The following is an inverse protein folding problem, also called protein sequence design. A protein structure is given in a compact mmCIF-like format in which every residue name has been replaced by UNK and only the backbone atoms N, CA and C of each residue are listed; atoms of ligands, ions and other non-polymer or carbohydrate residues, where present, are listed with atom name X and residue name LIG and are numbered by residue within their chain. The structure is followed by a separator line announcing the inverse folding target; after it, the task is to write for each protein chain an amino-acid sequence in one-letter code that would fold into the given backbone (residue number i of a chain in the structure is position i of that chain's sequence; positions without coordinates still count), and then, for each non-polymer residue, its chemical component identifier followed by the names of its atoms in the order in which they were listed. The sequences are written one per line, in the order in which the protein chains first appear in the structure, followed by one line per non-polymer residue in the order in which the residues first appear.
data_IF_052617193214
#
_entry.id   IF_052617193214
#
_cell.length_a   1.000
_cell.length_b   1.000
_cell.length_c   1.000
_cell.angle_alpha   90.00
_cell.angle_beta   90.00
_cell.angle_gamma   90.00
#
_symmetry.space_group_name_H-M   'P 1'
#
loop_
_entity.id
_entity.type
_entity.pdbx_description
1 polymer ?
#
# COMPACT_ATOMS: atom_id res chain seq x y z
N UNK A 1 -15.37 2.77 -4.26
CA UNK A 1 -13.97 2.35 -4.53
C UNK A 1 -13.68 1.07 -4.58
N UNK A 2 -12.81 -0.03 -5.38
CA UNK A 2 -12.74 -0.89 -4.76
C UNK A 2 -11.12 -1.25 -4.67
N UNK A 3 -10.61 -1.92 -3.67
CA UNK A 3 -9.24 -2.09 -3.09
C UNK A 3 -9.09 -3.72 -4.06
N UNK A 4 -8.42 -3.97 -5.09
CA UNK A 4 -7.89 -4.87 -5.44
C UNK A 4 -6.63 -5.46 -4.95
N UNK A 5 -6.66 -6.93 -4.19
CA UNK A 5 -5.51 -7.08 -4.23
C UNK A 5 -5.21 -8.61 -4.96
N UNK A 6 -3.84 -8.93 -5.11
CA UNK A 6 -3.05 -9.35 -6.30
C UNK A 6 -3.06 -11.17 -5.69
N UNK A 7 -3.50 -12.37 -5.99
CA UNK A 7 -2.64 -13.62 -5.42
C UNK A 7 -1.34 -13.65 -5.32
N UNK A 8 -0.35 -13.64 -4.92
CA UNK A 8 1.44 -13.28 -4.63
C UNK A 8 1.37 -12.80 -5.92
N UNK A 9 1.05 -11.48 -6.14
CA UNK A 9 1.53 -10.62 -7.14
C UNK A 9 3.01 -10.77 -8.13
N UNK A 10 4.18 -10.60 -6.74
CA UNK A 10 5.51 -10.76 -7.41
C UNK A 10 5.65 -12.50 -7.98
N UNK A 11 5.01 -13.15 -7.29
CA UNK A 11 5.67 -14.73 -7.80
C UNK A 11 4.74 -15.82 -8.59
N UNK A 12 3.20 -14.86 -8.81
CA UNK A 12 2.99 -15.15 -10.20
C UNK A 12 3.15 -14.66 -11.51
N UNK A 13 4.09 -13.56 -11.38
CA UNK A 13 4.30 -13.19 -13.34
C UNK A 13 4.47 -14.21 -13.93
N UNK A 14 3.90 -14.60 -15.22
CA UNK A 14 4.16 -15.68 -16.12
C UNK A 14 5.87 -14.77 -17.03
N UNK A 15 6.87 -15.08 -16.74
CA UNK A 15 8.11 -14.61 -17.29
C UNK A 15 7.84 -14.14 -18.74
N UNK A 16 7.24 -15.51 -19.84
CA UNK A 16 7.01 -15.44 -21.16
C UNK A 16 6.18 -13.74 -21.30
N UNK A 17 4.99 -13.50 -20.49
CA UNK A 17 3.78 -12.41 -20.51
C UNK A 17 4.89 -11.53 -20.44
N UNK A 18 5.60 -11.42 -19.21
CA UNK A 18 6.54 -10.13 -19.28
C UNK A 18 7.54 -9.61 -20.30
N UNK A 19 8.45 -10.73 -21.12
CA UNK A 19 9.00 -10.89 -22.16
C UNK A 19 8.20 -9.92 -23.61
N UNK A 20 7.00 -10.77 -23.33
CA UNK A 20 5.67 -9.97 -24.77
C UNK A 20 5.39 -8.73 -24.15
N UNK A 21 5.78 -8.02 -22.77
CA UNK A 21 5.25 -6.49 -22.63
C UNK A 21 6.50 -5.87 -22.49
N UNK A 22 7.57 -6.25 -22.13
CA UNK A 22 8.62 -5.55 -22.57
C UNK A 22 9.12 -5.29 -24.27
N UNK A 23 8.83 -6.17 -24.92
CA UNK A 23 8.98 -6.18 -26.46
C UNK A 23 7.27 -5.20 -26.68
N UNK A 24 6.82 -4.89 -26.25
CA UNK A 24 5.42 -4.35 -26.58
C UNK A 24 6.06 -2.67 -25.93
N UNK A 25 6.72 -2.51 -24.94
CA UNK A 25 7.15 -1.34 -24.63
C UNK A 25 8.72 -0.80 -25.40
N UNK A 26 8.72 -1.86 -26.23
CA UNK A 26 10.38 -1.50 -27.15
C UNK A 26 11.92 -2.01 -26.57
N UNK A 27 11.35 -2.91 -25.44
CA UNK A 27 12.49 -2.92 -24.78
C UNK A 27 12.89 -4.66 -26.13
N UNK A 28 14.45 -4.41 -26.81
CA UNK A 28 14.57 -5.57 -27.43
C UNK A 28 16.06 -5.65 -27.50
N UNK A 29 16.12 -6.61 -28.01
CA UNK A 29 17.98 -6.94 -28.42
C UNK A 29 18.83 -7.44 -26.97
N UNK A 30 19.70 -7.11 -26.76
CA UNK A 30 20.89 -7.29 -25.81
C UNK A 30 20.44 -6.62 -24.35
N UNK A 31 19.46 -5.88 -24.36
CA UNK A 31 18.68 -5.59 -22.83
C UNK A 31 17.95 -6.58 -22.64
N UNK A 32 17.05 -6.90 -23.93
CA UNK A 32 16.05 -7.58 -23.22
C UNK A 32 16.61 -9.20 -23.01
N UNK A 33 17.84 -9.89 -23.79
CA UNK A 33 18.30 -10.93 -23.53
C UNK A 33 18.83 -11.00 -21.67
N UNK A 34 19.94 -9.74 -22.03
CA UNK A 34 20.38 -9.72 -20.39
C UNK A 34 19.61 -9.44 -19.52
N UNK A 35 18.15 -8.90 -19.22
CA UNK A 35 17.20 -8.96 -18.74
C UNK A 35 16.61 -10.30 -18.37
N UNK A 36 16.59 -11.27 -19.41
CA UNK A 36 16.29 -12.57 -19.56
C UNK A 36 17.13 -13.61 -18.91
N UNK A 37 18.42 -13.17 -19.27
CA UNK A 37 19.54 -13.96 -18.49
C UNK A 37 19.09 -13.66 -16.89
N UNK A 38 18.98 -12.79 -16.34
CA UNK A 38 18.53 -12.75 -15.30
C UNK A 38 18.14 -13.77 -14.55
N UNK A 39 16.98 -13.68 -15.52
CA UNK A 39 15.85 -14.90 -14.46
C UNK A 39 15.63 -16.77 -15.64
N UNK A 40 16.91 -16.57 -16.36
CA UNK A 40 17.37 -18.24 -16.96
C UNK A 40 17.74 -19.18 -15.70
N UNK A 41 17.26 -20.24 -15.59
CA UNK A 41 17.74 -21.06 -14.41
C UNK A 41 17.95 -20.76 -13.37
N UNK A 42 16.38 -19.44 -12.92
CA UNK A 42 16.82 -19.50 -11.34
C UNK A 42 16.03 -21.17 -10.45
N UNK A 43 16.87 -20.71 -9.30
CA UNK A 43 16.70 -21.62 -8.39
C UNK A 43 16.42 -21.49 -7.24
N UNK A 44 15.29 -21.95 -6.52
CA UNK A 44 15.30 -21.40 -4.81
C UNK A 44 15.56 -22.66 -3.78
N UNK A 45 15.71 -22.09 -2.38
CA UNK A 45 15.66 -23.46 -1.53
C UNK A 45 14.92 -22.72 -0.25
N UNK A 46 14.63 -23.84 0.79
CA UNK A 46 13.83 -23.15 1.96
C UNK A 46 15.18 -23.19 2.95
N UNK A 47 15.27 -22.09 4.16
CA UNK A 47 16.20 -22.11 5.17
C UNK A 47 15.30 -22.12 6.41
N UNK A 48 15.34 -23.21 7.03
CA UNK A 48 15.07 -23.74 8.14
C UNK A 48 16.48 -23.80 9.71
N UNK A 49 16.26 -22.61 10.30
CA UNK A 49 17.41 -22.80 11.25
C UNK A 49 18.45 -22.92 10.98
N UNK A 50 19.11 -22.34 10.11
CA UNK A 50 20.60 -22.32 9.25
C UNK A 50 20.71 -23.52 8.07
N UNK A 51 19.19 -24.61 8.15
CA UNK A 51 19.60 -25.83 7.18
C UNK A 51 19.23 -25.33 5.70
N UNK A 52 19.22 -25.68 4.70
CA UNK A 52 19.07 -25.51 3.37
C UNK A 52 17.99 -26.98 3.12
N UNK A 53 16.96 -26.53 2.07
CA UNK A 53 16.78 -27.76 1.84
C UNK A 53 17.60 -27.81 0.52
N UNK A 54 17.26 -28.83 -0.63
CA UNK A 54 17.47 -29.05 -2.11
C UNK A 54 17.25 -27.79 -3.05
N UNK A 55 18.06 -27.37 -4.07
CA UNK A 55 17.21 -26.77 -4.49
C UNK A 55 16.54 -27.47 -5.77
N UNK A 56 15.52 -26.12 -6.15
CA UNK A 56 14.49 -26.65 -6.75
C UNK A 56 14.41 -25.28 -8.07
N UNK A 57 13.64 -25.51 -8.93
CA UNK A 57 13.90 -24.33 -9.81
C UNK A 57 12.63 -23.76 -10.04
N UNK A 58 12.78 -22.78 -10.30
CA UNK A 58 11.77 -21.24 -10.42
C UNK A 58 11.29 -20.90 -11.95
N UNK A 59 10.29 -21.17 -12.46
CA UNK A 59 10.10 -21.06 -13.80
C UNK A 59 8.97 -19.53 -13.63
N UNK A 60 8.64 -18.94 -13.02
CA UNK A 60 7.67 -18.11 -12.65
C UNK A 60 7.92 -17.12 -11.30
N UNK A 61 7.47 -16.05 -11.10
CA UNK A 61 7.59 -14.87 -10.57
C UNK A 61 8.84 -13.88 -10.88
N UNK A 62 8.83 -13.36 -9.77
CA UNK A 62 9.99 -11.80 -10.16
C UNK A 62 10.88 -12.53 -9.04
N UNK A 63 12.10 -12.10 -8.90
CA UNK A 63 13.00 -12.36 -7.72
C UNK A 63 13.17 -11.05 -6.49
N UNK A 64 12.45 -12.04 -5.50
CA UNK A 64 12.56 -10.61 -4.92
C UNK A 64 13.73 -10.76 -3.73
N UNK A 65 13.91 -9.34 -3.96
CA UNK A 65 15.21 -8.62 -3.70
C UNK A 65 16.19 -8.02 -4.37
N UNK A 66 15.87 -8.32 -5.91
CA UNK A 66 16.90 -8.05 -6.98
C UNK A 66 16.15 -6.25 -7.13
N UNK A 67 16.94 -5.69 -7.30
CA UNK A 67 17.03 -4.39 -8.12
C UNK A 67 16.29 -4.26 -8.95
N UNK A 68 15.91 -4.72 -9.66
CA UNK A 68 15.20 -4.64 -11.33
C UNK A 68 14.07 -5.06 -11.21
N UNK A 69 13.36 -6.15 -10.43
CA UNK A 69 11.91 -6.58 -10.19
C UNK A 69 11.04 -5.65 -9.71
N UNK A 70 11.33 -4.13 -8.76
CA UNK A 70 10.04 -3.54 -8.92
C UNK A 70 9.83 -2.97 -10.43
N UNK A 71 11.02 -2.89 -11.28
CA UNK A 71 10.91 -2.04 -12.27
C UNK A 71 10.04 -2.66 -13.28
N UNK A 72 10.32 -4.41 -13.36
CA UNK A 72 9.69 -5.36 -14.32
C UNK A 72 8.22 -5.37 -13.83
N UNK A 73 7.72 -5.47 -12.06
CA UNK A 73 6.64 -5.22 -12.04
C UNK A 73 5.51 -4.47 -12.31
N UNK A 74 6.19 -2.77 -12.27
CA UNK A 74 5.67 -1.70 -12.64
C UNK A 74 5.28 -1.74 -14.26
N UNK A 75 6.34 -2.11 -15.20
CA UNK A 75 5.93 -2.15 -16.18
C UNK A 75 4.85 -3.02 -16.44
N UNK A 76 4.83 -4.57 -15.92
CA UNK A 76 3.76 -5.29 -15.90
C UNK A 76 2.50 -4.80 -15.93
N UNK A 77 2.17 -4.21 -14.93
CA UNK A 77 1.01 -3.69 -14.09
C UNK A 77 0.85 -2.40 -14.51
N UNK A 78 1.28 -1.70 -15.36
CA UNK A 78 1.27 -0.22 -15.87
C UNK A 78 0.67 -1.02 -17.53
N UNK A 79 1.21 -2.58 -18.19
CA UNK A 79 0.43 -2.57 -19.35
C UNK A 79 -1.09 -3.04 -18.66
N UNK A 80 -1.44 -3.91 -17.96
CA UNK A 80 -2.42 -4.39 -17.69
C UNK A 80 -3.46 -3.15 -17.31
N UNK A 81 -3.03 -1.68 -16.51
CA UNK A 81 -3.72 -0.85 -16.36
C UNK A 81 -4.31 -0.32 -17.50
N UNK A 82 -3.60 -0.46 -18.81
CA UNK A 82 -3.45 0.32 -19.63
C UNK A 82 -4.76 0.01 -20.33
N UNK A 83 -4.30 -1.90 -20.77
CA UNK A 83 -5.79 -2.07 -21.80
C UNK A 83 -6.98 -2.29 -20.53
N UNK A 84 -6.93 -2.13 -19.44
CA UNK A 84 -8.20 -2.33 -18.89
C UNK A 84 -8.87 -0.69 -18.58
N UNK A 85 -8.16 0.14 -18.72
CA UNK A 85 -8.95 1.21 -19.44
C UNK A 85 -10.03 1.49 -19.85
N UNK A 86 -11.12 2.15 -18.91
CA UNK A 86 -12.50 2.84 -19.93
C UNK A 86 -12.92 3.63 -20.30
N UNK A 87 -14.40 4.10 -20.00
CA UNK A 87 -14.69 5.54 -20.09
C UNK A 87 -14.98 5.33 -18.53
N UNK A 88 -15.29 4.66 -17.61
CA UNK A 88 -15.48 4.63 -16.32
C UNK A 88 -14.23 5.67 -15.65
N UNK A 89 -14.61 5.55 -14.81
CA UNK A 89 -13.78 6.75 -13.89
C UNK A 89 -14.40 8.01 -13.05
N UNK A 90 -13.51 8.39 -11.99
CA UNK A 90 -14.26 9.74 -11.28
C UNK A 90 -13.57 10.95 -12.03
N UNK A 91 -14.56 12.23 -12.65
CA UNK A 91 -13.71 13.79 -13.19
C UNK A 91 -12.98 13.98 -11.56
N UNK A 92 -11.99 14.51 -11.80
CA UNK A 92 -11.12 15.65 -11.33
C UNK A 92 -10.42 16.49 -11.75
N UNK A 93 -11.04 17.80 -11.49
CA UNK A 93 -9.93 18.91 -12.31
C UNK A 93 -9.25 18.54 -13.81
N UNK A 94 -10.97 17.88 -14.77
CA UNK A 94 -10.57 17.74 -16.36
C UNK A 94 -10.21 16.60 -16.91
N UNK A 95 -9.91 16.41 -15.68
CA UNK A 95 -9.15 14.32 -15.50
C UNK A 95 -9.26 13.74 -15.43
N UNK A 96 -10.26 12.25 -15.90
CA UNK A 96 -10.59 10.81 -15.30
C UNK A 96 -9.64 10.15 -14.99
N UNK A 97 -10.03 9.50 -13.32
CA UNK A 97 -9.40 8.88 -12.38
C UNK A 97 -9.92 8.14 -12.60
N UNK A 98 -9.42 6.49 -13.61
CA UNK A 98 -10.37 5.25 -13.12
C UNK A 98 -9.53 4.21 -12.11
N UNK A 99 -8.35 4.39 -12.15
CA UNK A 99 -7.54 3.21 -11.27
C UNK A 99 -5.96 4.11 -10.80
N UNK A 100 -5.83 3.56 -9.04
CA UNK A 100 -4.57 4.27 -8.77
C UNK A 100 -3.70 2.86 -8.09
N UNK A 101 -2.52 2.94 -8.78
CA UNK A 101 -1.53 2.01 -8.44
C UNK A 101 -0.19 2.26 -7.69
N UNK A 102 -0.24 0.93 -7.05
CA UNK A 102 0.95 1.83 -6.01
C UNK A 102 1.56 -0.27 -5.76
N UNK A 103 2.71 -0.41 -6.53
CA UNK A 103 3.00 -2.05 -6.75
C UNK A 103 1.67 -3.02 -7.29
N UNK A 104 1.45 -3.80 -5.77
CA UNK A 104 0.77 -4.89 -6.00
C UNK A 104 -0.78 -3.79 -5.55
N UNK A 105 -0.98 -2.78 -4.45
CA UNK A 105 -2.08 -2.33 -4.46
C UNK A 105 -2.74 -1.55 -5.22
N UNK A 106 -4.24 -2.30 -5.61
CA UNK A 106 -4.84 -1.37 -7.02
C UNK A 106 -6.24 -0.60 -6.23
N UNK A 107 -6.73 0.42 -6.94
CA UNK A 107 -7.63 0.88 -6.17
C UNK A 107 -8.61 1.29 -7.82
N UNK A 108 -9.65 0.96 -7.48
CA UNK A 108 -10.79 1.35 -9.00
C UNK A 108 -11.57 1.90 -8.54
N UNK A 109 -11.66 3.41 -9.01
CA UNK A 109 -12.94 4.55 -8.68
C UNK A 109 -13.70 4.81 -9.70
N UNK A 110 -15.09 4.51 -9.66
CA UNK A 110 -16.18 5.49 -10.55
C UNK A 110 -17.18 6.03 -9.70
N UNK A 111 -17.99 6.79 -10.45
CA UNK A 111 -18.92 7.56 -9.43
C UNK A 111 -20.61 6.83 -9.33
N UNK A 112 -20.19 5.69 -10.22
CA UNK A 112 -21.63 4.90 -10.21
C UNK A 112 -21.21 3.20 -9.54
N UNK A 113 -22.03 2.54 -8.91
CA UNK A 113 -21.87 1.07 -9.07
C UNK A 113 -21.64 0.26 -10.44
N UNK A 114 -22.52 0.61 -10.67
CA UNK A 114 -22.60 0.05 -12.42
C UNK A 114 -21.14 0.24 -13.22
N UNK A 115 -20.45 1.61 -13.28
CA UNK A 115 -18.89 1.91 -13.75
C UNK A 115 -18.17 1.53 -13.01
N UNK A 116 -18.22 1.19 -11.73
CA UNK A 116 -16.82 0.51 -11.16
C UNK A 116 -17.37 -1.26 -11.28
N UNK A 117 -18.21 -1.91 -11.40
CA UNK A 117 -18.69 -3.44 -11.66
C UNK A 117 -16.99 -3.37 -13.27
N UNK A 118 -18.07 -2.55 -13.70
CA UNK A 118 -17.30 -2.58 -15.43
C UNK A 118 -15.89 -2.26 -15.69
N UNK A 119 -15.49 -1.51 -14.70
CA UNK A 119 -13.58 -1.10 -14.07
C UNK A 119 -12.97 -2.25 -13.81
N UNK A 120 -13.29 -3.35 -13.05
CA UNK A 120 -13.45 -4.15 -12.51
C UNK A 120 -13.25 -5.56 -13.19
N UNK A 121 -14.76 -5.70 -13.95
CA UNK A 121 -14.53 -6.95 -14.75
C UNK A 121 -13.24 -6.53 -16.39
N UNK A 122 -13.58 -5.37 -16.62
CA UNK A 122 -12.23 -5.12 -17.64
C UNK A 122 -10.78 -5.21 -16.93
N UNK A 123 -10.76 -4.96 -16.07
CA UNK A 123 -9.41 -5.31 -14.92
C UNK A 123 -9.46 -6.54 -15.03
N UNK A 124 -10.24 -7.34 -14.57
CA UNK A 124 -9.81 -8.72 -14.28
C UNK A 124 -9.55 -9.56 -15.50
N UNK A 125 -10.39 -9.35 -16.29
CA UNK A 125 -10.27 -10.22 -17.62
C UNK A 125 -8.52 -10.07 -18.10
N UNK A 126 -7.64 -8.47 -18.16
CA UNK A 126 -6.78 -7.84 -18.59
C UNK A 126 -5.54 -8.97 -17.92
N UNK A 127 -5.87 -9.32 -16.46
CA UNK A 127 -5.36 -9.64 -15.19
C UNK A 127 -5.33 -11.12 -15.25
N UNK A 128 -6.33 -11.86 -16.24
CA UNK A 128 -6.54 -13.24 -16.32
C UNK A 128 -5.58 -13.61 -17.53
N UNK A 129 -6.02 -12.50 -18.49
CA UNK A 129 -5.49 -12.91 -19.77
C UNK A 129 -3.94 -12.77 -19.61
N UNK A 130 -3.09 -12.23 -18.88
CA UNK A 130 -1.67 -12.16 -18.43
C UNK A 130 -1.51 -13.19 -17.37
N UNK A 131 -2.18 -13.90 -16.77
CA UNK A 131 -1.78 -14.98 -15.77
C UNK A 131 -1.69 -14.43 -14.58
N UNK A 132 -2.25 -13.52 -14.13
CA UNK A 132 -2.42 -12.87 -12.46
C UNK A 132 -3.78 -13.36 -12.40
N UNK A 133 -4.20 -12.83 -11.15
CA UNK A 133 -5.34 -13.33 -10.47
C UNK A 133 -5.73 -12.59 -9.46
N UNK A 134 -6.74 -12.10 -9.40
CA UNK A 134 -7.64 -11.31 -8.16
C UNK A 134 -8.03 -12.22 -7.05
N UNK A 135 -7.31 -11.64 -5.49
CA UNK A 135 -7.67 -12.59 -4.64
C UNK A 135 -9.18 -11.80 -3.86
N UNK A 136 -9.93 -12.67 -4.20
CA UNK A 136 -12.01 -12.38 -4.17
C UNK A 136 -11.87 -11.97 -2.74
N UNK A 137 -10.69 -12.70 -1.26
CA UNK A 137 -11.02 -12.49 -0.13
C UNK A 137 -9.94 -11.54 0.69
N UNK A 138 -9.57 -11.18 0.28
CA UNK A 138 -8.86 -9.96 0.22
C UNK A 138 -9.11 -8.49 -0.13
N UNK A 139 -9.71 -8.81 -1.81
CA UNK A 139 -10.03 -7.33 -2.41
C UNK A 139 -11.73 -6.86 -1.87
N UNK A 140 -11.69 -5.54 -1.10
CA UNK A 140 -12.68 -5.14 -0.75
C UNK A 140 -13.02 -3.76 -1.40
N UNK A 141 -14.77 -4.00 -1.31
CA UNK A 141 -15.54 -2.92 -1.89
C UNK A 141 -15.48 -1.24 -0.89
N UNK A 142 -15.87 -0.08 -0.81
CA UNK A 142 -15.87 0.86 -0.16
C UNK A 142 -16.61 1.87 -1.08
N UNK A 143 -18.20 2.35 -0.56
CA UNK A 143 -19.03 3.18 -0.80
C UNK A 143 -18.57 4.88 0.00
N UNK A 144 -17.87 5.69 -1.09
CA UNK A 144 -17.81 7.47 -0.08
C UNK A 144 -19.04 7.70 -0.37
N UNK A 145 -19.89 8.02 0.55
CA UNK A 145 -21.30 8.50 0.17
C UNK A 145 -22.16 9.06 1.44
N UNK A 146 -22.53 10.33 1.75
CA UNK A 146 -23.23 11.14 2.25
C UNK A 146 -24.93 10.22 3.09
N UNK A 147 -25.05 9.39 1.96
CA UNK A 147 -26.05 8.12 1.95
C UNK A 147 -25.76 7.36 2.44
N UNK A 148 -26.35 5.90 3.48
CA UNK A 148 -26.17 4.74 3.26
C UNK A 148 -26.52 3.93 1.52
N UNK A 149 -25.51 3.30 1.12
CA UNK A 149 -25.34 3.11 -0.41
C UNK A 149 -24.89 1.66 -0.71
N UNK A 150 -25.94 0.27 -0.91
CA UNK A 150 -24.84 -0.83 -1.39
C UNK A 150 -24.43 -0.65 -2.39
N UNK A 151 -23.18 -1.62 -2.45
CA UNK A 151 -22.11 -1.78 -3.45
C UNK A 151 -22.08 -3.29 -3.62
N UNK A 152 -22.84 -4.02 -4.72
CA UNK A 152 -22.27 -5.46 -4.38
C UNK A 152 -21.58 -5.79 -5.88
N UNK A 153 -19.89 -5.50 -5.51
CA UNK A 153 -18.88 -6.13 -6.71
C UNK A 153 -19.01 -7.09 -6.82
N UNK A 154 -18.71 -7.91 -7.66
CA UNK A 154 -18.35 -9.02 -8.27
C UNK A 154 -16.98 -9.33 -9.21
N UNK A 155 -16.46 -10.18 -8.79
CA UNK A 155 -15.28 -10.87 -9.65
C UNK A 155 -15.86 -12.60 -9.97
N UNK A 156 -16.21 -12.58 -11.25
CA UNK A 156 -16.66 -13.70 -11.43
C UNK A 156 -17.95 -14.13 -11.27
N UNK A 157 -18.37 -15.11 -10.23
CA UNK A 157 -19.18 -15.36 -9.38
C UNK A 157 -19.07 -15.49 -8.10
N UNK A 158 -17.92 -14.45 -7.14
CA UNK A 158 -17.75 -14.28 -6.12
C UNK A 158 -18.37 -12.94 -5.64
N UNK A 159 -18.81 -12.06 -4.74
CA UNK A 159 -18.92 -11.20 -4.34
C UNK A 159 -17.79 -10.93 -3.35
N UNK A 160 -17.87 -9.49 -3.54
CA UNK A 160 -16.62 -8.50 -2.87
C UNK A 160 -17.22 -8.16 -1.43
N UNK A 161 -16.44 -8.31 -0.49
CA UNK A 161 -16.93 -7.53 1.29
C UNK A 161 -17.26 -6.01 0.86
N UNK A 162 -18.36 -5.49 1.50
CA UNK A 162 -18.16 -3.92 1.38
C UNK A 162 -17.89 -3.79 2.49
N UNK A 163 -17.46 -3.07 3.53
CA UNK A 163 -16.40 -2.20 4.02
C UNK A 163 -16.55 -0.87 4.57
N UNK A 164 -16.50 -0.36 5.69
CA UNK A 164 -16.69 0.94 5.98
C UNK A 164 -15.66 1.76 5.75
N UNK A 165 -14.52 0.76 6.31
CA UNK A 165 -12.79 1.65 6.84
C UNK A 165 -12.07 0.38 6.32
N UNK A 166 -11.18 1.11 5.99
CA UNK A 166 -9.86 0.68 4.70
C UNK A 166 -8.51 1.24 5.41
N UNK A 167 -7.16 0.22 5.05
CA UNK A 167 -6.28 0.76 5.13
C UNK A 167 -5.44 0.32 3.81
N UNK A 168 -5.27 1.94 3.78
CA UNK A 168 -4.39 1.77 1.92
C UNK A 168 -3.14 2.86 2.31
N UNK A 169 -2.03 2.07 2.19
CA UNK A 169 -1.06 2.67 1.95
C UNK A 169 -0.81 3.47 3.74
N UNK A 170 -1.18 2.46 3.80
CA UNK A 170 -0.42 2.76 5.73
C UNK A 170 -1.88 3.54 6.60
N UNK A 171 -2.37 4.36 5.68
CA UNK A 171 -3.66 5.10 5.99
C UNK A 171 -5.16 4.99 6.08
N UNK A 172 -5.54 5.07 7.02
CA UNK A 172 -7.25 4.78 7.51
C UNK A 172 -8.02 5.87 6.65
N UNK A 173 -8.70 5.05 5.74
CA UNK A 173 -9.93 5.75 4.93
C UNK A 173 -11.39 5.48 6.04
N UNK A 174 -12.05 5.98 5.84
CA UNK A 174 -13.63 6.18 6.39
C UNK A 174 -15.07 6.46 5.37
N UNK A 175 -15.54 5.67 4.88
CA UNK A 175 -16.87 5.15 4.06
C UNK A 175 -17.47 6.86 4.37
N UNK A 176 -17.33 7.33 5.61
CA UNK A 176 -17.81 8.82 5.86
C UNK A 176 -16.88 10.01 5.63
N UNK A 177 -15.41 9.95 5.00
CA UNK A 177 -14.76 10.60 4.47
C UNK A 177 -13.77 11.22 5.76
N UNK A 178 -14.66 10.81 6.75
CA UNK A 178 -13.96 11.76 8.01
C UNK A 178 -12.34 10.85 8.31
N UNK A 179 -11.47 11.81 9.30
CA UNK A 179 -10.58 11.05 9.38
C UNK A 179 -10.00 11.26 10.73
N UNK A 180 -10.92 11.73 11.78
CA UNK A 180 -10.64 11.74 13.50
C UNK A 180 -10.19 9.91 13.62
N UNK A 181 -10.52 8.62 13.00
CA UNK A 181 -9.86 7.72 13.41
C UNK A 181 -8.58 7.48 12.82
N UNK A 182 -8.15 8.40 11.74
CA UNK A 182 -6.88 8.08 11.50
C UNK A 182 -5.82 8.56 12.55
N UNK A 183 -6.30 10.11 12.86
CA UNK A 183 -5.86 11.14 13.70
C UNK A 183 -5.44 10.00 14.79
N UNK A 184 -6.54 9.30 15.31
CA UNK A 184 -6.90 8.78 16.94
C UNK A 184 -5.70 7.92 16.69
N UNK A 185 -5.64 6.87 15.58
CA UNK A 185 -4.83 5.89 15.42
C UNK A 185 -3.04 6.30 15.61
N UNK A 186 -2.81 7.84 14.60
CA UNK A 186 -1.59 7.92 14.45
C UNK A 186 -0.85 8.67 15.96
N UNK A 187 -1.72 8.98 16.85
CA UNK A 187 -1.69 9.36 17.86
C UNK A 187 -1.31 8.11 18.71
N UNK A 188 -1.99 7.34 18.67
CA UNK A 188 -1.77 6.32 19.44
C UNK A 188 -0.66 5.21 18.97
N UNK A 189 -0.12 4.99 18.15
CA UNK A 189 0.86 4.40 17.31
C UNK A 189 2.09 5.30 17.63
N UNK A 190 2.22 6.84 17.87
CA UNK A 190 3.36 7.57 18.33
C UNK A 190 3.63 7.01 19.35
N UNK A 191 2.06 7.50 20.56
CA UNK A 191 2.02 7.18 21.85
C UNK A 191 2.89 5.27 22.18
N UNK A 192 2.43 4.66 21.17
CA UNK A 192 2.83 2.98 21.94
C UNK A 192 4.70 3.24 21.76
N UNK A 193 5.30 4.00 20.67
CA UNK A 193 6.64 4.18 20.23
C UNK A 193 7.08 5.18 21.48
N UNK A 194 6.43 6.01 22.01
CA UNK A 194 7.05 6.58 23.23
C UNK A 194 6.82 5.65 24.65
N UNK A 195 6.15 4.87 24.90
CA UNK A 195 5.96 3.72 25.78
C UNK A 195 7.27 2.69 25.81
N UNK A 196 7.40 2.26 24.83
CA UNK A 196 8.04 1.41 24.19
C UNK A 196 9.73 2.09 24.45
N UNK A 197 10.40 3.62 24.06
CA UNK A 197 10.83 4.15 24.57
C UNK A 197 11.55 4.89 25.45
N UNK A 198 10.38 4.49 26.41
CA UNK A 198 10.23 5.33 27.74
C UNK A 198 11.10 5.43 28.89
N UNK A 199 11.47 3.62 29.43
CA UNK A 199 12.39 3.33 30.22
C UNK A 199 13.57 3.40 29.80
N UNK A 200 14.00 3.17 28.43
CA UNK A 200 15.62 2.46 27.26
C UNK A 200 16.18 4.24 26.95
N UNK A 201 15.07 5.27 26.49
CA UNK A 201 15.68 6.17 26.06
C UNK A 201 15.67 7.26 26.56
N UNK A 202 13.61 7.91 27.38
CA UNK A 202 13.33 9.10 27.66
C UNK A 202 13.94 8.93 29.01
N UNK A 203 13.54 8.08 29.81
CA UNK A 203 14.30 8.23 31.36
C UNK A 203 16.03 8.19 32.09
N UNK A 204 16.30 7.62 30.88
CA UNK A 204 18.28 7.36 31.05
C UNK A 204 18.70 9.11 30.88
N UNK A 205 19.79 8.82 31.99
CA UNK A 205 20.41 10.11 32.73
C UNK A 205 21.62 9.71 31.63
N UNK A 206 21.72 8.65 31.55
CA UNK A 206 23.21 8.41 29.99
C UNK A 206 23.03 8.89 29.46
N UNK A 207 21.67 9.14 28.47
CA UNK A 207 21.60 9.51 27.46
C UNK A 207 21.37 11.07 27.30
N UNK A 208 22.26 11.74 26.36
CA UNK A 208 22.31 13.16 26.29
C UNK A 208 20.61 13.91 25.38
N UNK A 209 20.55 14.92 26.17
CA UNK A 209 19.26 15.67 25.37
C UNK A 209 19.30 16.00 23.85
N UNK A 210 20.52 15.64 23.67
CA UNK A 210 21.00 15.70 21.48
C UNK A 210 20.04 14.32 20.95
N UNK A 211 20.68 13.61 21.90
CA UNK A 211 20.69 12.07 21.29
C UNK A 211 19.18 11.38 21.59
N UNK A 212 18.42 11.93 22.77
CA UNK A 212 16.73 11.80 23.31
C UNK A 212 16.22 12.59 21.74
N UNK A 213 16.37 13.64 21.46
CA UNK A 213 15.70 14.70 20.15
C UNK A 213 15.78 14.35 18.81
N UNK A 214 17.17 13.48 18.58
CA UNK A 214 17.42 12.79 17.49
C UNK A 214 16.57 11.56 17.09
N UNK A 215 16.01 10.68 18.67
CA UNK A 215 15.43 9.99 18.82
C UNK A 215 14.20 10.39 18.10
N UNK A 216 13.24 11.29 18.68
CA UNK A 216 12.12 12.18 18.55
C UNK A 216 11.96 12.50 16.97
N UNK A 217 13.12 13.15 16.56
CA UNK A 217 12.85 13.04 15.08
C UNK A 217 12.89 12.34 14.03
N UNK A 218 13.42 11.28 14.33
CA UNK A 218 14.07 10.19 13.32
C UNK A 218 13.22 8.79 13.53
N UNK A 219 12.05 8.83 14.89
CA UNK A 219 10.85 7.74 15.26
C UNK A 219 9.88 8.40 15.11
N UNK A 220 9.70 9.16 16.31
CA UNK A 220 8.40 10.03 16.83
C UNK A 220 7.69 10.10 16.09
N UNK A 221 8.40 11.22 15.32
CA UNK A 221 7.66 12.22 14.19
C UNK A 221 7.26 12.09 13.44
N UNK A 222 7.65 11.07 12.09
CA UNK A 222 7.84 10.13 11.09
C UNK A 222 6.50 9.33 11.61
N UNK A 223 6.43 8.52 12.68
CA UNK A 223 5.42 7.61 12.98
C UNK A 223 3.86 8.55 13.74
N UNK A 224 4.19 9.79 13.90
CA UNK A 224 2.84 10.37 14.21
C UNK A 224 2.27 11.12 12.97
N UNK A 225 3.34 11.45 11.82
CA UNK A 225 2.80 12.46 10.75
C UNK A 225 3.01 11.39 9.55
N UNK A 226 3.41 10.53 9.26
CA UNK A 226 3.15 9.80 8.37
C UNK A 226 1.56 9.87 7.70
N UNK A 227 1.43 9.94 6.10
CA UNK A 227 0.34 10.06 5.54
C UNK A 227 -0.10 11.78 5.61
N UNK A 228 0.37 12.59 6.49
CA UNK A 228 0.06 14.04 6.73
C UNK A 228 -0.56 14.95 5.68
N UNK A 229 0.23 14.74 4.57
CA UNK A 229 0.09 15.17 3.02
C UNK A 229 -1.43 15.41 2.74
N UNK A 230 -2.05 14.16 2.87
CA UNK A 230 -3.61 13.68 3.29
C UNK A 230 -4.66 14.57 3.57
N UNK A 231 -4.07 14.73 5.08
CA UNK A 231 -4.63 15.39 6.34
C UNK A 231 -5.85 16.94 6.02
N UNK A 232 -6.61 17.04 6.45
CA UNK A 232 -7.71 18.23 6.02
C UNK A 232 -8.12 18.21 7.91
N UNK A 233 -6.76 19.34 7.94
CA UNK A 233 -6.41 20.02 9.16
C UNK A 233 -7.32 20.91 9.93
N UNK A 234 -8.04 20.43 11.11
CA UNK A 234 -9.04 21.87 11.61
C UNK A 234 -8.32 21.66 13.17
N UNK A 235 -8.51 22.78 13.85
CA UNK A 235 -7.69 23.41 14.91
C UNK A 235 -7.97 22.20 15.94
N UNK A 236 -8.95 21.50 15.93
CA UNK A 236 -9.18 20.64 17.25
C UNK A 236 -8.39 19.64 16.76
N UNK A 237 -8.05 18.82 15.28
CA UNK A 237 -7.03 17.92 14.61
C UNK A 237 -5.62 18.48 14.97
N UNK A 238 -5.05 19.75 14.89
CA UNK A 238 -4.39 20.14 15.41
C UNK A 238 -3.79 20.20 16.36
N UNK A 239 -4.72 21.06 17.49
CA UNK A 239 -4.16 20.94 19.00
C UNK A 239 -4.34 19.77 19.46
N UNK A 240 -4.82 18.59 18.89
CA UNK A 240 -4.54 17.29 19.63
C UNK A 240 -2.87 16.38 18.80
N UNK A 241 -2.15 16.80 17.97
CA UNK A 241 -1.18 16.46 16.94
C UNK A 241 -0.22 17.11 18.00
N UNK A 242 -0.13 18.30 18.04
CA UNK A 242 0.63 19.43 18.95
C UNK A 242 0.33 18.61 20.62
N UNK A 243 -0.76 18.34 20.83
CA UNK A 243 -0.36 17.79 22.32
C UNK A 243 0.12 16.13 22.37
N UNK A 244 0.02 15.33 21.55
CA UNK A 244 0.97 14.44 21.52
C UNK A 244 2.33 14.99 21.31
N UNK A 245 3.09 15.43 20.17
CA UNK A 245 4.23 16.08 20.24
C UNK A 245 4.59 16.41 21.96
N UNK A 246 4.02 17.63 22.69
CA UNK A 246 4.25 18.36 23.59
C UNK A 246 4.44 17.07 24.97
N UNK A 247 3.67 16.10 24.27
CA UNK A 247 3.52 14.92 25.89
C UNK A 247 5.15 14.47 25.44
N UNK A 248 5.27 14.12 24.04
CA UNK A 248 6.91 13.61 24.23
C UNK A 248 8.06 14.67 24.83
N UNK A 249 7.95 15.72 24.07
CA UNK A 249 9.00 16.82 24.56
C UNK A 249 8.90 16.83 25.91
N UNK A 250 7.68 17.42 26.71
CA UNK A 250 7.73 17.62 28.11
C UNK A 250 8.82 16.04 28.89
N UNK A 251 8.28 14.78 28.47
CA UNK A 251 9.37 13.43 29.38
C UNK A 251 10.47 14.08 28.99
N UNK A 252 11.26 14.49 27.84
CA UNK A 252 12.39 14.49 27.83
C UNK A 252 12.84 15.45 28.73
N UNK A 253 12.13 16.48 28.59
CA UNK A 253 13.01 17.90 29.30
C UNK A 253 12.49 17.30 30.95
N UNK A 254 11.95 16.64 31.24
CA UNK A 254 11.52 16.36 32.75
C UNK A 254 10.56 17.08 33.66
N UNK A 255 9.26 17.45 32.65
CA UNK A 255 8.92 18.58 32.43
C UNK A 255 7.25 17.64 33.12
N UNK A 256 6.54 17.62 34.43
CA UNK A 256 5.65 17.06 34.75
C UNK A 256 4.60 17.16 34.03
N UNK A 257 3.38 16.16 33.51
CA UNK A 257 1.91 17.17 32.63
C UNK A 257 1.16 17.52 33.65
N UNK A 258 1.27 18.97 33.51
CA UNK A 258 0.24 19.60 34.26
C UNK A 258 -1.01 19.52 33.76
N UNK A 259 -2.24 18.66 34.72
CA UNK A 259 -3.50 18.67 34.51
C UNK A 259 -3.53 19.87 34.74
N UNK A 260 -4.19 20.51 33.64
CA UNK A 260 -5.13 21.68 32.96
C UNK A 260 -6.48 21.24 33.38
#
# INVERSE_FOLDING_TARGET
MCFVDLEKAYDRVPREKLWEVLREYGVRGSLLGAIQSLYAQSESCVRVLGSKSKAFPVGVGLRQGCALSPILFVVFMDRISRRSRGEEGLQFGGLRISSLLFADDVVLMASSVCDLQLSLERFAVECEAVGMRISTSKSEAMVLSRKPMDCLLQVGNVSLPQVKEFKYLGVLFTSEGKMECEFGRRIGAAGAVLHSLYRTVVTKRELSRKAKLSIYRSIFVPTLTYGHEGWVMTERTRSRVQAAEMGFLRRVAGVPLGIG
#
